data_IF_459741572958
#
_entry.id   IF_459741572958
#
_cell.length_a   1.000
_cell.length_b   1.000
_cell.length_c   1.000
_cell.angle_alpha   90.00
_cell.angle_beta   90.00
_cell.angle_gamma   90.00
#
_symmetry.space_group_name_H-M   'P 1'
#
loop_
_entity.id
_entity.type
_entity.pdbx_description
1 polymer ?
#
# COMPACT_ATOMS: atom_id res chain seq x y z
N UNK A 1 -7.69 -14.53 0.94
CA UNK A 1 -8.90 -14.53 2.06
C UNK A 1 -9.73 -13.13 1.99
N UNK A 2 -10.42 -12.87 2.06
CA UNK A 2 -10.98 -11.57 2.34
C UNK A 2 -10.87 -10.39 2.88
N UNK A 3 -10.25 -9.29 2.83
CA UNK A 3 -9.82 -8.35 3.80
C UNK A 3 -10.86 -6.81 3.42
N UNK A 4 -11.24 -6.60 4.32
CA UNK A 4 -11.34 -4.73 4.20
C UNK A 4 -10.16 -4.12 3.81
N UNK A 5 -10.10 -2.82 3.67
CA UNK A 5 -9.23 -1.67 2.82
C UNK A 5 -9.56 -1.05 4.14
N UNK A 6 -7.88 -0.38 4.78
CA UNK A 6 -7.85 0.65 5.70
C UNK A 6 -6.64 1.67 4.73
N UNK A 7 -7.09 3.26 5.01
CA UNK A 7 -6.08 3.70 4.69
C UNK A 7 -5.34 4.35 6.14
N UNK A 8 -3.75 4.21 6.31
CA UNK A 8 -3.36 5.01 7.93
C UNK A 8 -3.46 6.00 7.83
N UNK A 9 -3.55 6.62 7.25
CA UNK A 9 -3.34 8.53 7.15
C UNK A 9 -4.46 8.67 6.49
N UNK A 10 -5.09 9.51 6.94
CA UNK A 10 -6.49 10.73 6.34
C UNK A 10 -5.91 11.14 5.04
N UNK A 11 -4.95 11.80 5.23
CA UNK A 11 -4.03 12.87 4.09
C UNK A 11 -4.12 11.74 2.97
N UNK A 12 -3.59 10.38 3.32
CA UNK A 12 -3.29 9.27 1.89
C UNK A 12 -4.70 9.14 1.33
N UNK A 13 -5.97 9.02 2.18
CA UNK A 13 -6.87 8.84 1.75
C UNK A 13 -7.51 9.69 0.74
N UNK A 14 -7.33 11.34 1.26
CA UNK A 14 -7.79 12.48 0.38
C UNK A 14 -6.55 12.74 -1.11
N UNK A 15 -5.30 12.33 -0.76
CA UNK A 15 -4.62 11.97 -1.99
C UNK A 15 -5.17 11.16 -3.02
N UNK A 16 -5.76 9.51 -2.52
CA UNK A 16 -6.04 9.10 -3.80
C UNK A 16 -7.06 9.52 -4.06
N UNK A 17 -8.41 10.00 -3.48
CA UNK A 17 -9.35 10.87 -3.88
C UNK A 17 -8.95 11.71 -4.92
N UNK A 18 -7.38 12.72 -4.90
CA UNK A 18 -7.58 14.09 -5.89
C UNK A 18 -6.97 13.02 -6.83
N UNK A 19 -6.58 11.71 -6.72
CA UNK A 19 -6.01 10.73 -8.42
C UNK A 19 -7.04 10.69 -8.91
N UNK A 20 -8.27 10.67 -8.09
CA UNK A 20 -9.55 10.43 -9.19
C UNK A 20 -9.65 11.29 -9.88
N UNK A 21 -9.92 12.77 -9.70
CA UNK A 21 -10.63 13.72 -10.37
C UNK A 21 -9.36 14.14 -11.20
N UNK A 22 -8.48 13.80 -11.62
CA UNK A 22 -7.04 14.78 -12.33
C UNK A 22 -7.22 13.81 -13.59
N UNK A 23 -7.06 14.50 -14.91
CA UNK A 23 -7.14 14.43 -16.17
C UNK A 23 -5.81 13.75 -16.61
N UNK A 24 -4.68 13.70 -15.92
CA UNK A 24 -3.48 12.84 -16.47
C UNK A 24 -2.76 11.82 -16.14
N UNK A 25 -1.97 11.67 -15.94
CA UNK A 25 -1.08 10.23 -15.64
C UNK A 25 -1.64 10.14 -14.20
N UNK A 26 -2.07 10.75 -13.42
CA UNK A 26 -2.29 10.63 -11.72
C UNK A 26 -3.91 9.52 -11.95
N UNK A 27 -4.65 9.80 -13.46
CA UNK A 27 -5.70 9.60 -13.62
C UNK A 27 -5.18 7.37 -13.83
N UNK A 28 -4.37 7.44 -14.10
CA UNK A 28 -3.92 5.79 -14.76
C UNK A 28 -3.47 5.04 -13.15
N UNK A 29 -2.71 6.00 -12.41
CA UNK A 29 -2.03 5.95 -11.41
C UNK A 29 -3.52 5.52 -10.34
N UNK A 30 -4.30 6.11 -10.33
CA UNK A 30 -5.68 6.13 -9.54
C UNK A 30 -5.82 4.50 -10.30
N UNK A 31 -6.28 4.66 -11.39
CA UNK A 31 -6.87 3.01 -11.85
C UNK A 31 -6.38 1.80 -11.14
N UNK A 32 -4.73 2.00 -11.05
CA UNK A 32 -3.93 1.06 -11.00
C UNK A 32 -3.93 0.67 -8.97
N UNK A 33 -4.11 1.55 -8.77
CA UNK A 33 -4.07 1.13 -7.12
C UNK A 33 -5.41 1.10 -6.71
N UNK A 34 -6.67 1.74 -7.60
CA UNK A 34 -7.93 0.99 -7.30
C UNK A 34 -8.15 -0.60 -7.82
N UNK A 35 -7.01 -0.89 -8.32
CA UNK A 35 -7.34 -2.41 -9.26
C UNK A 35 -6.64 -2.80 -7.65
N UNK A 36 -5.52 -2.68 -7.33
CA UNK A 36 -4.59 -3.29 -6.51
C UNK A 36 -5.50 -3.77 -4.90
N UNK A 37 -6.36 -2.51 -5.09
CA UNK A 37 -7.20 -2.36 -3.37
C UNK A 37 -8.41 -3.44 -4.01
N UNK A 38 -8.94 -3.89 -5.12
CA UNK A 38 -9.83 -4.86 -5.45
C UNK A 38 -8.77 -5.82 -4.85
N UNK A 39 -7.90 -6.60 -5.70
CA UNK A 39 -7.06 -7.46 -5.65
C UNK A 39 -7.04 -7.97 -3.94
N UNK A 40 -6.55 -6.97 -2.88
CA UNK A 40 -6.60 -7.21 -1.66
C UNK A 40 -7.95 -7.34 -1.22
N UNK A 41 -9.03 -6.56 -1.26
CA UNK A 41 -10.10 -6.77 -0.75
C UNK A 41 -9.95 -8.61 -0.88
N UNK A 42 -9.78 -9.16 -2.10
CA UNK A 42 -10.05 -10.64 -2.72
C UNK A 42 -9.07 -11.33 -1.56
N UNK A 43 -8.03 -10.83 -1.65
CA UNK A 43 -7.01 -11.16 -1.08
C UNK A 43 -5.83 -10.83 -0.76
N UNK A 44 -5.76 -10.52 1.08
CA UNK A 44 -4.76 -9.69 1.67
C UNK A 44 -3.40 -10.37 1.26
N UNK A 45 -3.01 -10.89 0.81
CA UNK A 45 -1.98 -11.86 0.90
C UNK A 45 -1.34 -11.81 -0.65
N UNK A 46 -2.02 -11.25 -1.62
CA UNK A 46 -1.73 -11.18 -3.22
C UNK A 46 -0.13 -10.49 -3.54
N UNK A 47 -0.12 -10.25 -2.86
CA UNK A 47 1.28 -9.20 -2.79
C UNK A 47 2.56 -9.87 -2.34
N UNK A 48 3.68 -9.28 -2.26
CA UNK A 48 5.28 -9.75 -2.19
C UNK A 48 5.57 -9.46 -0.55
N UNK A 49 5.95 -10.18 0.52
CA UNK A 49 6.11 -9.87 1.97
C UNK A 49 7.44 -9.33 1.69
N UNK A 50 7.67 -8.19 2.62
CA UNK A 50 9.01 -7.77 2.73
C UNK A 50 9.99 -8.68 4.16
N UNK A 51 10.63 -9.15 3.78
CA UNK A 51 11.41 -9.74 5.12
C UNK A 51 11.68 -8.64 6.35
N UNK A 52 11.33 -9.15 7.18
CA UNK A 52 11.27 -8.36 8.61
C UNK A 52 12.47 -7.44 8.84
N UNK A 53 13.82 -7.70 8.55
CA UNK A 53 15.04 -7.57 8.59
C UNK A 53 15.22 -6.40 7.51
N UNK A 54 14.13 -5.98 6.76
CA UNK A 54 14.44 -4.76 5.58
C UNK A 54 13.28 -3.49 6.21
N UNK A 55 12.07 -4.00 6.95
CA UNK A 55 11.40 -3.59 7.47
C UNK A 55 11.94 -1.96 8.03
N UNK A 56 11.82 -0.98 7.64
CA UNK A 56 12.86 0.53 7.84
C UNK A 56 11.71 0.50 9.31
N UNK A 57 12.55 1.17 9.97
CA UNK A 57 11.82 1.10 11.90
C UNK A 57 11.00 2.23 12.06
N UNK A 58 11.17 3.10 10.56
CA UNK A 58 10.09 4.80 10.77
C UNK A 58 8.58 3.93 10.62
N UNK A 59 8.37 2.76 9.81
CA UNK A 59 7.15 2.55 9.27
C UNK A 59 6.95 1.55 10.82
N UNK A 60 7.70 0.70 11.58
CA UNK A 60 7.58 -0.24 12.66
C UNK A 60 6.99 1.22 13.72
N UNK A 61 7.68 1.98 14.25
CA UNK A 61 7.83 3.01 15.24
C UNK A 61 6.05 3.71 14.81
N UNK A 62 5.87 4.69 13.35
CA UNK A 62 4.75 5.25 13.42
C UNK A 62 3.17 4.70 13.39
N UNK A 63 3.52 3.25 12.71
CA UNK A 63 1.93 2.39 12.33
C UNK A 63 2.11 1.30 13.49
N UNK A 64 3.07 1.36 13.97
CA UNK A 64 3.07 -0.27 14.90
C UNK A 64 2.71 -1.46 14.14
N UNK A 65 3.72 -2.14 12.86
CA UNK A 65 3.12 -2.69 12.51
C UNK A 65 4.51 -3.65 12.65
N UNK A 66 3.98 -5.16 12.51
CA UNK A 66 5.15 -6.29 12.81
C UNK A 66 5.21 -7.21 11.37
N UNK A 67 4.86 -6.84 10.22
CA UNK A 67 4.56 -7.24 9.15
C UNK A 67 4.42 -6.15 7.80
N UNK A 68 4.77 -6.26 6.65
CA UNK A 68 5.25 -5.19 5.65
C UNK A 68 4.83 -6.11 4.02
N UNK A 69 4.32 -5.47 3.22
CA UNK A 69 3.67 -5.94 2.12
C UNK A 69 3.95 -5.04 0.96
N UNK A 70 4.57 -5.68 -0.37
CA UNK A 70 4.55 -4.70 -0.85
C UNK A 70 3.45 -5.21 -2.06
N UNK A 71 2.85 -4.46 -3.13
CA UNK A 71 2.30 -5.31 -4.61
C UNK A 71 2.60 -4.22 -5.57
N UNK A 72 3.36 -4.71 -6.76
CA UNK A 72 3.91 -4.09 -7.63
C UNK A 72 2.69 -3.48 -8.95
N UNK A 73 3.05 -2.24 -8.79
CA UNK A 73 1.90 -1.88 -10.06
C UNK A 73 2.72 -1.30 -11.13
N UNK A 74 2.32 -0.88 -12.46
CA UNK A 74 2.65 -0.90 -13.43
C UNK A 74 3.87 0.94 -13.13
N UNK A 75 4.66 0.92 -14.17
CA UNK A 75 5.90 1.55 -14.69
C UNK A 75 6.65 1.66 -13.30
N UNK A 76 6.52 1.18 -12.67
CA UNK A 76 7.41 1.06 -11.30
C UNK A 76 7.02 1.75 -9.94
N UNK A 77 5.56 1.74 -9.81
CA UNK A 77 5.18 1.98 -8.86
C UNK A 77 5.30 1.33 -7.80
N UNK A 78 4.91 0.99 -6.68
CA UNK A 78 5.20 0.06 -5.56
C UNK A 78 3.78 0.83 -4.16
N UNK A 79 2.86 -0.32 -4.43
CA UNK A 79 1.82 -0.09 -3.23
C UNK A 79 2.57 -0.67 -1.93
N UNK A 80 2.64 0.14 -0.75
CA UNK A 80 3.21 -0.41 0.72
C UNK A 80 2.14 -0.61 1.42
N UNK A 81 1.81 -1.73 1.92
CA UNK A 81 0.56 -2.21 2.79
C UNK A 81 0.94 -3.20 4.16
N UNK A 82 0.70 -3.27 5.06
CA UNK A 82 0.22 -4.22 5.90
C UNK A 82 -1.00 -4.70 5.95
N UNK A 83 -0.71 -5.66 6.79
CA UNK A 83 -1.63 -6.92 6.89
C UNK A 83 -1.91 -7.40 8.67
N UNK A 84 -3.12 -6.61 8.67
CA UNK A 84 -3.51 -7.26 10.54
C UNK A 84 -5.26 -8.13 10.48
N UNK A 85 -4.84 -8.76 11.11
CA UNK A 85 -6.07 -9.86 11.33
C UNK A 85 -6.71 -9.05 12.65
N UNK A 86 -8.00 -8.62 12.16
CA UNK A 86 -8.93 -7.79 12.91
C UNK A 86 -9.78 -8.89 13.91
N UNK A 87 -10.85 -8.71 14.44
CA UNK A 87 -11.21 -9.59 15.07
C UNK A 87 -12.57 -10.35 14.38
N UNK A 88 -12.86 -9.85 13.46
CA UNK A 88 -14.16 -10.49 12.45
C UNK A 88 -13.55 -10.68 11.34
N UNK A 89 -12.41 -9.50 10.38
CA UNK A 89 -12.25 -9.99 9.38
C UNK A 89 -10.28 -9.39 9.26
N UNK A 90 -9.76 -9.70 7.74
CA UNK A 90 -8.45 -9.36 7.93
C UNK A 90 -8.52 -7.81 7.28
N UNK A 91 -7.47 -6.99 7.86
CA UNK A 91 -7.02 -5.84 7.06
C UNK A 91 -5.93 -5.03 6.30
N UNK A 92 -6.25 -5.01 5.33
CA UNK A 92 -5.10 -4.72 4.64
C UNK A 92 -4.85 -2.73 4.39
N UNK A 93 -3.98 -2.69 5.57
CA UNK A 93 -3.87 -1.32 5.85
C UNK A 93 -2.84 -0.60 4.74
N UNK A 94 -2.88 0.32 4.25
CA UNK A 94 -2.60 0.61 3.01
C UNK A 94 -1.63 2.18 3.49
N UNK A 95 -0.39 1.51 3.54
CA UNK A 95 0.54 2.72 3.91
C UNK A 95 1.22 3.85 3.37
N UNK A 96 1.45 3.84 2.03
CA UNK A 96 1.67 4.51 0.88
C UNK A 96 1.68 3.89 -0.74
N UNK A 97 1.54 4.82 -1.23
CA UNK A 97 2.58 4.48 -2.52
C UNK A 97 3.57 5.33 -3.45
N UNK A 98 4.75 4.48 -4.01
CA UNK A 98 5.56 5.23 -4.61
C UNK A 98 6.08 4.79 -5.31
N UNK A 99 6.95 5.24 -6.21
CA UNK A 99 7.55 5.32 -7.56
C UNK A 99 8.60 4.72 -7.09
N UNK A 100 9.44 4.27 -8.54
CA UNK A 100 10.48 3.37 -8.27
C UNK A 100 11.48 4.31 -7.96
N UNK A 101 12.16 5.72 -8.05
CA UNK A 101 13.07 6.32 -7.57
C UNK A 101 13.20 6.82 -6.23
N UNK A 102 11.59 7.03 -5.52
CA UNK A 102 11.52 7.25 -3.69
C UNK A 102 11.50 5.97 -2.98
N UNK A 103 11.13 4.97 -4.10
CA UNK A 103 11.03 3.62 -3.34
C UNK A 103 13.04 3.36 -3.43
N UNK A 104 13.57 3.75 -4.14
CA UNK A 104 15.06 3.13 -4.46
C UNK A 104 15.59 4.02 -2.83
N UNK A 105 15.62 5.31 -2.88
CA UNK A 105 16.12 6.61 -2.25
C UNK A 105 15.63 5.98 -0.69
N UNK A 106 14.41 5.13 -0.08
CA UNK A 106 13.93 4.97 1.34
C UNK A 106 14.27 3.87 1.51
N UNK A 107 14.23 2.73 0.50
CA UNK A 107 15.38 1.54 1.27
C UNK A 107 16.34 1.29 1.18
N UNK A 108 17.08 2.22 0.38
CA UNK A 108 19.05 2.08 0.27
C UNK A 108 18.99 1.34 -0.63
N UNK A 109 18.33 1.07 -1.72
CA UNK A 109 18.80 -0.14 -3.01
C UNK A 109 18.90 0.67 -4.18
#
# INVERSE_FOLDING_TARGET
>A
MKSQIKFAEEKLKESFERLKDSKTEDKKLYEWINRALNDLEENAFCGIRIQKRLILKVYIEKYIIDNLWKYDLPKGWRLIYSVANGEVCVLSIILEWIDHKDYERRFGY
#
